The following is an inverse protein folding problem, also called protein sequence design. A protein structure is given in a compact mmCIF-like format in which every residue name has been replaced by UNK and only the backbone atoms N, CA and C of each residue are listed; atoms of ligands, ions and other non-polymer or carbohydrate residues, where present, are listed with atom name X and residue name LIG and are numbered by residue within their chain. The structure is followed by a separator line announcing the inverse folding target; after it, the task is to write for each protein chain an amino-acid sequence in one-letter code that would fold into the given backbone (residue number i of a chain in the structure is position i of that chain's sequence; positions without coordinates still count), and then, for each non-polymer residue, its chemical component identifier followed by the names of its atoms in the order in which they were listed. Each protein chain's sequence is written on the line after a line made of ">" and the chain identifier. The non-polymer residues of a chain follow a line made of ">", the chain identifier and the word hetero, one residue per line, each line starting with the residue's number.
data_IF_107412916847
#
_entry.id   IF_107412916847
#
_cell.length_a   1.000
_cell.length_b   1.000
_cell.length_c   1.000
_cell.angle_alpha   90.00
_cell.angle_beta   90.00
_cell.angle_gamma   90.00
#
_symmetry.space_group_name_H-M   'P 1'
#
loop_
_entity.id
_entity.type
_entity.pdbx_description
1 polymer ?
#
# COMPACT_ATOMS: atom_id res chain seq x y z
N UNK A 1 -31.64 -11.01 17.23
CA UNK A 1 -30.21 -11.84 18.18
C UNK A 1 -29.87 -12.31 17.31
N UNK A 2 -28.66 -12.33 16.77
CA UNK A 2 -27.74 -12.93 15.70
C UNK A 2 -27.08 -14.43 16.97
N UNK A 3 -27.73 -15.34 16.72
CA UNK A 3 -27.30 -16.48 17.80
C UNK A 3 -25.60 -17.28 17.79
N UNK A 4 -24.62 -17.27 16.75
CA UNK A 4 -23.77 -17.92 16.84
C UNK A 4 -23.24 -16.86 15.71
N UNK A 5 -21.86 -16.17 16.07
CA UNK A 5 -20.77 -16.00 14.95
C UNK A 5 -20.12 -16.69 14.67
N UNK A 6 -19.49 -17.18 13.48
CA UNK A 6 -18.46 -18.11 13.63
C UNK A 6 -16.66 -17.30 14.01
N UNK A 7 -16.41 -17.55 15.00
CA UNK A 7 -15.39 -17.21 15.14
C UNK A 7 -13.88 -17.59 14.43
N UNK A 8 -14.31 -18.98 14.22
CA UNK A 8 -13.02 -19.88 13.69
C UNK A 8 -12.89 -19.28 12.10
N UNK A 9 -14.11 -19.40 10.98
CA UNK A 9 -14.08 -18.80 9.85
C UNK A 9 -14.68 -17.77 9.59
N UNK A 10 -13.86 -16.60 10.06
CA UNK A 10 -15.15 -15.28 9.72
C UNK A 10 -15.15 -14.77 8.05
N UNK A 11 -15.74 -14.43 8.17
CA UNK A 11 -15.88 -13.66 6.29
C UNK A 11 -14.50 -12.83 6.00
N UNK A 12 -14.48 -12.88 4.85
CA UNK A 12 -13.40 -11.47 4.47
C UNK A 12 -13.46 -10.19 4.60
N UNK A 13 -15.07 -9.93 4.70
CA UNK A 13 -15.27 -8.77 4.86
C UNK A 13 -15.36 -8.19 6.00
N UNK A 14 -15.19 -9.14 7.44
CA UNK A 14 -15.33 -8.36 8.97
C UNK A 14 -14.10 -8.76 8.87
N UNK A 15 -13.16 -9.50 8.66
CA UNK A 15 -11.24 -9.31 8.63
C UNK A 15 -10.87 -8.15 8.00
N UNK A 16 -11.51 -7.52 6.85
CA UNK A 16 -10.85 -6.63 6.57
C UNK A 16 -11.23 -5.05 7.48
N UNK A 17 -12.35 -5.01 7.78
CA UNK A 17 -12.58 -3.71 8.46
C UNK A 17 -12.40 -3.85 9.77
N UNK A 18 -11.53 -5.16 10.34
CA UNK A 18 -10.74 -5.02 11.62
C UNK A 18 -9.54 -4.49 11.63
N UNK A 19 -8.93 -3.84 13.00
CA UNK A 19 -7.91 -3.58 12.89
C UNK A 19 -6.69 -4.52 12.77
N UNK A 20 -5.61 -4.18 12.24
CA UNK A 20 -4.43 -5.06 11.42
C UNK A 20 -4.28 -6.17 12.51
N UNK A 21 -3.87 -5.81 13.33
CA UNK A 21 -3.84 -6.48 15.06
C UNK A 21 -4.93 -7.39 15.56
N UNK A 22 -6.06 -7.36 15.26
CA UNK A 22 -6.92 -7.66 15.84
C UNK A 22 -7.99 -9.12 14.69
N UNK A 23 -6.95 -9.22 13.90
CA UNK A 23 -7.66 -9.84 12.97
C UNK A 23 -6.80 -11.43 13.20
N UNK A 24 -8.62 -12.37 13.13
CA UNK A 24 -7.41 -13.84 13.53
C UNK A 24 -6.00 -14.36 13.22
N UNK A 25 -5.42 -13.85 12.16
CA UNK A 25 -4.31 -13.95 11.52
C UNK A 25 -3.66 -12.63 11.37
N UNK A 26 -2.64 -12.34 12.05
CA UNK A 26 -2.19 -10.48 11.61
C UNK A 26 -1.79 -10.53 10.83
N UNK A 27 -1.91 -9.39 9.57
CA UNK A 27 -1.23 -9.25 8.60
C UNK A 27 -1.48 -7.70 8.02
N UNK A 28 0.16 -7.06 7.80
CA UNK A 28 0.03 -5.62 6.89
C UNK A 28 -0.74 -5.43 6.27
N UNK A 29 -0.84 -3.90 6.23
CA UNK A 29 -1.65 -3.12 5.57
C UNK A 29 -1.20 -2.85 4.35
N UNK A 30 0.58 -2.56 4.68
CA UNK A 30 1.08 -2.06 3.73
C UNK A 30 1.17 -2.71 2.66
N UNK A 31 1.85 -2.28 1.32
CA UNK A 31 2.26 -3.16 -0.01
C UNK A 31 3.41 -2.41 -0.87
N UNK A 32 4.10 -2.93 -1.45
CA UNK A 32 4.84 -2.72 -2.67
C UNK A 32 4.21 -2.20 -3.58
N UNK A 33 4.71 -1.39 -4.20
CA UNK A 33 4.02 -0.89 -5.52
C UNK A 33 5.58 -0.57 -6.71
N UNK A 34 5.24 -1.01 -7.62
CA UNK A 34 5.87 -0.90 -9.24
C UNK A 34 5.41 0.90 -9.62
N UNK A 35 5.87 1.98 -9.31
CA UNK A 35 5.57 3.29 -9.94
C UNK A 35 6.35 3.40 -11.37
N UNK A 36 5.64 3.93 -12.27
CA UNK A 36 6.71 3.91 -13.53
C UNK A 36 6.30 5.85 -13.52
N UNK A 37 7.33 6.02 -13.93
CA UNK A 37 7.75 7.73 -13.55
C UNK A 37 7.33 8.41 -14.89
N UNK A 38 7.16 9.37 -15.23
CA UNK A 38 6.09 10.58 -16.22
C UNK A 38 7.47 10.57 -17.23
N UNK A 39 8.17 11.01 -16.93
CA UNK A 39 9.15 11.83 -17.84
C UNK A 39 10.06 10.47 -18.52
N UNK A 40 11.02 9.80 -17.45
CA UNK A 40 11.57 8.71 -18.18
C UNK A 40 11.34 6.97 -17.95
N UNK A 41 9.97 7.07 -18.20
CA UNK A 41 9.37 5.74 -18.20
C UNK A 41 9.85 4.56 -17.17
N UNK A 42 10.99 4.68 -16.83
CA UNK A 42 11.22 3.58 -15.44
C UNK A 42 10.42 3.32 -14.73
N UNK A 43 10.48 2.14 -14.28
CA UNK A 43 9.90 1.51 -13.16
C UNK A 43 10.54 1.06 -11.81
N UNK A 44 10.20 1.97 -10.76
CA UNK A 44 10.76 1.96 -9.79
C UNK A 44 10.05 0.75 -8.75
N UNK A 45 10.35 0.36 -7.66
CA UNK A 45 9.33 -0.15 -6.75
C UNK A 45 9.66 0.89 -5.42
N UNK A 46 8.63 1.06 -5.23
CA UNK A 46 8.11 1.55 -4.03
C UNK A 46 7.33 1.26 -2.81
N UNK A 47 7.50 1.26 -1.44
CA UNK A 47 6.47 1.44 -0.38
C UNK A 47 5.50 1.99 -0.36
N UNK A 48 4.31 1.46 0.26
CA UNK A 48 2.94 2.39 -0.18
C UNK A 48 2.83 3.17 1.33
N UNK A 49 3.73 3.45 2.17
CA UNK A 49 4.25 4.27 3.25
C UNK A 49 5.21 4.48 3.73
N UNK A 50 6.15 4.82 2.32
CA UNK A 50 6.99 5.42 2.96
C UNK A 50 7.44 6.93 3.63
N UNK A 51 8.08 6.66 4.01
CA UNK A 51 8.47 8.01 4.84
C UNK A 51 9.66 8.69 4.89
N UNK A 52 10.39 8.48 4.13
CA UNK A 52 11.54 9.35 2.92
C UNK A 52 10.86 9.89 1.43
N UNK A 53 11.53 10.94 1.23
CA UNK A 53 10.82 10.97 -0.46
C UNK A 53 12.17 10.10 -1.18
N UNK A 54 10.86 9.27 -2.35
CA UNK A 54 11.50 8.87 -3.14
C UNK A 54 11.65 8.99 -4.42
N UNK A 55 12.79 9.21 -5.02
CA UNK A 55 13.60 9.36 -6.12
C UNK A 55 13.67 8.65 -7.12
N UNK A 56 13.20 8.57 -8.57
CA UNK A 56 13.12 8.13 -9.74
C UNK A 56 15.24 7.42 -9.95
N UNK A 57 15.60 6.12 -9.97
CA UNK A 57 16.74 6.08 -10.17
C UNK A 57 17.16 6.28 -11.59
N UNK A 58 16.75 6.55 -12.58
CA UNK A 58 17.14 7.05 -13.76
C UNK A 58 17.09 8.82 -14.13
N UNK A 59 15.72 9.08 -13.71
CA UNK A 59 15.95 10.90 -13.76
C UNK A 59 16.07 11.80 -12.16
N UNK A 60 16.19 11.32 -11.23
CA UNK A 60 16.03 12.26 -10.37
C UNK A 60 14.90 12.56 -9.81
N UNK A 61 14.20 12.36 -10.57
CA UNK A 61 12.14 12.88 -9.98
C UNK A 61 12.07 12.23 -9.20
N UNK A 62 11.29 13.13 -8.26
CA UNK A 62 10.35 12.81 -7.22
C UNK A 62 9.44 11.72 -7.46
N UNK A 63 9.09 10.15 -7.16
CA UNK A 63 7.89 9.80 -7.46
C UNK A 63 7.13 9.92 -6.32
N UNK A 64 7.25 9.79 -5.01
CA UNK A 64 6.36 10.05 -4.19
C UNK A 64 6.86 11.04 -3.10
N UNK A 65 6.13 11.12 -2.42
CA UNK A 65 6.21 12.66 -0.90
C UNK A 65 6.05 11.65 0.43
N UNK A 66 5.92 11.91 1.55
CA UNK A 66 5.83 10.95 2.77
C UNK A 66 4.69 12.01 3.02
N UNK A 67 3.83 10.75 3.68
CA UNK A 67 2.64 11.47 4.84
C UNK A 67 2.34 10.79 6.27
N UNK A 68 1.35 11.08 6.63
CA UNK A 68 0.99 10.54 7.72
C UNK A 68 0.93 9.01 7.83
N UNK A 69 0.10 8.30 6.34
CA UNK A 69 -0.24 7.50 6.13
C UNK A 69 0.48 7.12 4.65
N UNK A 70 -0.63 6.42 3.61
CA UNK A 70 0.08 6.30 2.25
C UNK A 70 1.03 7.85 1.38
N UNK A 71 2.38 6.68 0.83
CA UNK A 71 3.00 7.92 0.41
C UNK A 71 1.80 8.91 -0.82
N UNK A 72 2.39 9.96 -0.66
CA UNK A 72 1.43 10.48 -2.10
C UNK A 72 2.23 10.73 -3.35
N UNK A 73 1.95 10.04 -4.30
CA UNK A 73 2.51 9.81 -5.59
C UNK A 73 2.42 10.80 -6.42
N UNK A 74 3.72 11.26 -7.19
CA UNK A 74 3.68 12.70 -7.97
C UNK A 74 2.35 12.61 -8.67
N UNK A 75 2.07 13.67 -9.28
CA UNK A 75 1.25 13.76 -10.23
C UNK A 75 1.80 13.27 -11.82
N UNK A 76 0.81 12.27 -12.44
CA UNK A 76 1.30 11.79 -13.90
C UNK A 76 2.24 10.39 -13.56
N UNK A 77 2.63 10.26 -12.59
CA UNK A 77 2.90 8.49 -12.02
C UNK A 77 2.04 7.62 -11.98
N UNK A 78 2.18 6.76 -12.59
CA UNK A 78 1.21 5.58 -12.69
C UNK A 78 1.90 4.40 -12.11
N UNK A 79 1.23 3.83 -11.01
CA UNK A 79 1.35 2.31 -10.10
C UNK A 79 0.68 1.32 -10.47
N UNK A 80 1.35 0.38 -10.29
CA UNK A 80 0.77 -1.45 -10.52
C UNK A 80 0.74 -1.65 -8.72
N UNK A 81 0.39 -2.55 -8.14
CA UNK A 81 0.59 -2.80 -6.66
C UNK A 81 1.11 -4.36 -6.96
N UNK A 82 2.56 -4.57 -6.45
CA UNK A 82 3.23 -5.61 -6.49
C UNK A 82 2.76 -7.39 -5.87
N UNK A 83 2.20 -8.50 -6.23
CA UNK A 83 2.00 -9.38 -5.54
C UNK A 83 2.79 -9.98 -4.51
#
# INVERSE_FOLDING_TARGET
>A
MVLAVDLLNPSPETEKRQHKLKRLVQSPNSYFMDVKCSGCFAISTVFSHAQTVVLCGSCASVLCQPTGGKARLTEGSSFRRKN
#
